data_IF_016250760284
#
_entry.id   IF_016250760284
#
_cell.length_a   1.000
_cell.length_b   1.000
_cell.length_c   1.000
_cell.angle_alpha   90.00
_cell.angle_beta   90.00
_cell.angle_gamma   90.00
#
_symmetry.space_group_name_H-M   'P 1'
#
loop_
_entity.id
_entity.type
_entity.pdbx_description
1 polymer ?
#
# COMPACT_ATOMS: atom_id res chain seq x y z
N UNK A 1 17.42 6.76 -4.84
CA UNK A 1 18.64 6.60 -3.71
C UNK A 1 19.06 8.18 -3.43
N UNK A 2 19.05 8.28 -2.42
CA UNK A 2 19.42 9.62 -2.03
C UNK A 2 20.56 9.09 -1.52
N UNK A 3 21.82 9.69 -1.82
CA UNK A 3 22.61 10.06 -1.34
C UNK A 3 23.29 11.65 -0.17
N UNK A 4 23.06 10.52 1.12
CA UNK A 4 23.43 11.50 1.97
C UNK A 4 24.58 12.32 2.39
N UNK A 5 24.91 13.45 1.95
CA UNK A 5 26.01 14.08 1.87
C UNK A 5 26.84 14.18 2.87
N UNK A 6 27.89 14.20 2.78
CA UNK A 6 28.84 14.58 4.04
C UNK A 6 28.93 16.23 4.28
N UNK A 7 28.31 16.78 5.37
CA UNK A 7 29.40 17.84 6.21
C UNK A 7 30.58 17.60 5.75
N UNK A 8 31.08 18.58 5.44
CA UNK A 8 32.85 18.81 5.74
C UNK A 8 32.58 19.87 7.00
N UNK A 9 32.55 19.15 7.88
CA UNK A 9 33.03 20.68 9.12
C UNK A 9 34.15 21.59 8.58
N UNK A 10 33.86 22.46 9.55
CA UNK A 10 35.12 23.48 9.33
C UNK A 10 36.64 22.77 9.87
N UNK A 11 36.75 21.72 10.38
CA UNK A 11 37.65 21.22 11.05
C UNK A 11 38.19 20.09 9.67
N UNK A 12 37.68 20.19 8.51
CA UNK A 12 38.20 19.17 7.47
C UNK A 12 37.90 17.99 7.57
N UNK A 13 36.91 17.63 8.55
CA UNK A 13 36.48 16.14 8.71
C UNK A 13 35.47 15.66 7.63
N UNK A 14 35.15 15.19 6.88
CA UNK A 14 34.39 14.82 5.86
C UNK A 14 33.60 13.52 6.46
N UNK A 15 32.57 14.39 6.97
CA UNK A 15 31.41 13.40 7.86
C UNK A 15 30.79 12.61 6.53
N UNK A 16 30.79 11.41 6.36
CA UNK A 16 30.82 10.43 5.78
C UNK A 16 29.41 9.97 5.35
N UNK A 17 28.58 10.67 4.48
CA UNK A 17 27.14 10.19 4.10
C UNK A 17 26.96 8.98 4.00
N UNK A 18 26.22 8.46 4.97
CA UNK A 18 25.66 7.47 4.67
C UNK A 18 24.45 7.50 3.41
N UNK A 19 24.70 6.75 2.10
CA UNK A 19 23.85 6.44 1.63
C UNK A 19 22.65 5.38 1.70
N UNK A 20 21.85 6.16 2.43
CA UNK A 20 20.65 4.88 2.52
C UNK A 20 20.10 4.72 1.23
N UNK A 21 20.39 3.45 0.35
CA UNK A 21 20.23 3.14 -0.32
C UNK A 21 18.80 2.51 -0.45
N UNK A 22 17.60 3.70 -0.75
CA UNK A 22 16.44 2.71 -1.15
C UNK A 22 16.42 1.24 -1.62
N UNK A 23 15.86 0.47 -1.37
CA UNK A 23 15.68 -0.79 -2.50
C UNK A 23 14.75 -0.78 -3.53
N UNK A 24 15.56 -1.25 -4.72
CA UNK A 24 14.85 -1.62 -5.99
C UNK A 24 13.26 -1.57 -5.39
N UNK A 25 12.63 -0.84 -5.54
CA UNK A 25 11.29 -1.16 -5.89
C UNK A 25 10.37 -1.52 -7.07
N UNK A 26 9.89 -2.59 -7.05
CA UNK A 26 8.98 -3.60 -7.92
C UNK A 26 7.93 -3.13 -8.50
N UNK A 27 7.77 -2.55 -9.34
CA UNK A 27 6.63 -2.16 -10.48
C UNK A 27 6.05 -3.38 -11.00
N UNK A 28 4.66 -3.33 -11.37
CA UNK A 28 4.19 -4.49 -12.51
C UNK A 28 4.69 -4.36 -13.66
N UNK A 29 4.76 -3.60 -14.47
CA UNK A 29 6.25 -2.91 -15.63
C UNK A 29 7.29 -3.98 -15.73
N UNK A 30 8.05 -3.97 -14.39
CA UNK A 30 9.39 -4.93 -14.14
C UNK A 30 9.42 -5.95 -13.88
N UNK A 31 8.33 -6.11 -12.85
CA UNK A 31 7.79 -7.94 -13.01
C UNK A 31 7.23 -8.67 -13.62
N UNK A 32 7.01 -8.01 -15.08
CA UNK A 32 6.19 -8.71 -16.15
C UNK A 32 4.69 -8.47 -16.16
N UNK A 33 4.36 -8.22 -15.29
CA UNK A 33 2.63 -8.03 -14.99
C UNK A 33 2.36 -6.65 -15.29
N UNK A 34 0.88 -6.32 -15.86
CA UNK A 34 0.20 -5.42 -16.52
C UNK A 34 -0.44 -4.78 -15.56
N UNK A 35 -0.62 -3.31 -15.19
CA UNK A 35 -1.48 -2.41 -14.51
C UNK A 35 -2.48 -3.18 -13.48
N UNK A 36 -3.67 -3.97 -14.30
CA UNK A 36 -4.30 -4.61 -13.96
C UNK A 36 -3.91 -6.12 -13.23
N UNK A 37 -3.03 -6.33 -13.24
CA UNK A 37 -2.40 -8.14 -12.79
C UNK A 37 -1.66 -7.59 -11.20
N UNK A 38 -2.20 -7.55 -10.02
CA UNK A 38 -1.38 -7.63 -8.76
C UNK A 38 -1.57 -8.75 -7.77
N UNK A 39 -1.63 -8.73 -6.05
CA UNK A 39 -2.09 -9.50 -5.57
C UNK A 39 -3.48 -9.20 -5.05
N UNK A 40 -3.81 -7.97 -4.37
CA UNK A 40 -4.67 -7.24 -3.73
C UNK A 40 -5.01 -5.94 -4.82
N UNK A 41 -6.70 -6.39 -5.32
CA UNK A 41 -7.18 -5.75 -6.02
C UNK A 41 -8.21 -4.86 -5.33
N UNK A 42 -8.52 -4.97 -4.38
CA UNK A 42 -9.51 -4.08 -3.64
C UNK A 42 -9.68 -2.92 -3.15
N UNK A 43 -10.48 -1.83 -3.33
CA UNK A 43 -10.34 -0.68 -4.18
C UNK A 43 -9.91 0.03 -4.78
N UNK A 44 -8.89 -0.44 -5.51
CA UNK A 44 -7.99 -0.50 -6.76
C UNK A 44 -8.74 -0.60 -7.70
N UNK A 45 -9.11 -2.28 -8.23
CA UNK A 45 -9.47 -2.70 -9.81
C UNK A 45 -10.97 -2.84 -9.37
N UNK A 46 -11.45 -3.24 -8.27
CA UNK A 46 -12.84 -3.59 -7.67
C UNK A 46 -13.13 -3.15 -6.47
N UNK A 47 -14.58 -3.45 -6.45
CA UNK A 47 -15.11 -3.76 -5.08
C UNK A 47 -16.31 -4.42 -4.85
N UNK A 48 -16.95 -4.27 -3.76
CA UNK A 48 -17.72 -5.13 -3.46
C UNK A 48 -18.99 -4.34 -2.94
N UNK A 49 -20.36 -4.21 -3.54
CA UNK A 49 -21.64 -3.30 -3.22
C UNK A 49 -22.12 -5.08 -2.78
N UNK A 50 -22.85 -4.41 -1.58
CA UNK A 50 -23.65 -5.06 -0.37
C UNK A 50 -25.33 -5.11 -1.46
N UNK A 51 -26.28 -5.96 -0.58
CA UNK A 51 -27.53 -6.18 -1.12
C UNK A 51 -28.13 -4.93 -0.56
N UNK A 52 -27.26 -4.10 0.33
CA UNK A 52 -28.80 -2.72 1.31
C UNK A 52 -27.93 -1.81 0.60
N UNK A 53 -26.83 -1.54 -0.72
CA UNK A 53 -26.04 -0.66 -1.35
C UNK A 53 -24.82 -0.14 -0.37
N UNK A 54 -24.45 -0.59 0.06
CA UNK A 54 -22.77 -0.79 0.93
C UNK A 54 -21.83 -0.45 -0.03
N UNK A 55 -20.84 0.29 -0.30
CA UNK A 55 -20.03 -0.21 -1.46
C UNK A 55 -18.47 -0.31 -0.23
N UNK A 56 -17.60 -1.53 -0.36
CA UNK A 56 -16.87 -1.99 0.35
C UNK A 56 -15.48 -2.29 -0.52
N UNK A 57 -14.35 -2.31 0.02
CA UNK A 57 -13.24 -2.75 -0.82
C UNK A 57 -13.48 -3.97 -1.58
N UNK A 58 -13.79 -5.01 -0.52
CA UNK A 58 -13.67 -6.65 -1.00
C UNK A 58 -15.12 -7.10 0.03
N UNK A 59 -15.01 -8.31 -0.58
CA UNK A 59 -16.23 -8.98 0.26
C UNK A 59 -15.86 -9.11 1.90
N UNK A 60 -15.36 -9.68 2.18
CA UNK A 60 -14.05 -10.02 3.22
C UNK A 60 -13.65 -8.84 4.20
N UNK A 61 -14.13 -7.37 3.62
CA UNK A 61 -12.92 -6.06 3.99
C UNK A 61 -13.96 -5.33 4.34
N UNK A 62 -15.43 -5.55 5.36
CA UNK A 62 -16.25 -5.05 5.69
C UNK A 62 -16.12 -3.52 5.99
N UNK A 63 -15.18 -2.46 5.32
CA UNK A 63 -15.39 -1.13 5.81
C UNK A 63 -16.84 -0.19 4.85
N UNK A 64 -17.08 0.52 5.98
CA UNK A 64 -18.05 1.40 4.98
C UNK A 64 -17.57 2.62 3.78
N UNK A 65 -17.49 2.14 2.72
CA UNK A 65 -16.47 3.40 1.84
C UNK A 65 -18.24 4.07 1.45
N UNK A 66 -18.80 3.84 1.77
CA UNK A 66 -20.50 4.92 1.42
C UNK A 66 -21.28 3.55 0.72
N UNK A 67 -22.58 4.63 0.26
CA UNK A 67 -23.59 3.98 -0.06
C UNK A 67 -24.31 4.49 -0.96
N UNK A 68 -24.24 3.58 -2.33
CA UNK A 68 -25.46 4.25 -3.41
C UNK A 68 -26.72 4.80 -3.58
N UNK A 69 -27.39 4.54 -1.88
CA UNK A 69 -28.94 4.94 -2.15
C UNK A 69 -28.67 6.11 -1.78
N UNK A 70 -27.46 6.96 -1.43
CA UNK A 70 -27.42 8.15 -0.73
C UNK A 70 -26.36 8.82 -1.56
N UNK A 71 -25.50 8.25 -2.83
CA UNK A 71 -24.68 9.23 -3.49
C UNK A 71 -24.18 8.13 -4.31
N UNK A 72 -23.94 8.92 -5.66
CA UNK A 72 -23.45 8.20 -6.90
C UNK A 72 -21.95 7.18 -6.70
N UNK A 73 -21.95 6.10 -7.18
CA UNK A 73 -20.88 5.09 -6.94
C UNK A 73 -19.75 6.16 -7.70
N UNK A 74 -19.84 6.82 -8.43
CA UNK A 74 -18.55 7.73 -8.81
C UNK A 74 -18.07 8.39 -7.53
N UNK A 75 -18.84 9.31 -7.16
CA UNK A 75 -18.34 9.87 -6.10
C UNK A 75 -17.99 8.95 -4.58
N UNK A 76 -18.42 7.73 -4.02
CA UNK A 76 -17.47 7.05 -3.22
C UNK A 76 -16.15 6.51 -4.38
N UNK A 77 -16.08 6.04 -5.39
CA UNK A 77 -15.21 5.36 -5.87
C UNK A 77 -13.84 6.35 -6.00
N UNK A 78 -14.62 8.27 -6.21
CA UNK A 78 -13.01 8.37 -6.66
C UNK A 78 -12.97 9.37 -5.45
N UNK A 79 -14.05 9.46 -4.06
CA UNK A 79 -13.54 10.13 -3.09
C UNK A 79 -13.26 9.39 -1.41
N UNK A 80 -13.89 8.28 -1.22
CA UNK A 80 -13.67 7.44 0.18
C UNK A 80 -12.66 7.64 0.54
N UNK A 81 -12.20 7.68 1.39
CA UNK A 81 -11.01 8.15 2.47
C UNK A 81 -9.94 6.42 2.05
N UNK A 82 -11.20 5.59 2.40
CA UNK A 82 -10.86 3.99 2.48
C UNK A 82 -10.01 3.75 1.31
N UNK A 83 -10.96 3.90 0.06
CA UNK A 83 -10.02 3.54 -1.30
C UNK A 83 -8.72 4.33 -1.72
N UNK A 84 -8.85 5.61 -1.61
CA UNK A 84 -7.69 6.15 -1.47
C UNK A 84 -6.62 5.94 -0.84
N UNK A 85 -6.64 5.74 0.38
CA UNK A 85 -5.57 4.60 1.34
C UNK A 85 -5.07 3.60 0.47
N UNK A 86 -5.99 3.04 -0.05
CA UNK A 86 -5.70 1.16 -0.30
C UNK A 86 -4.83 1.36 -1.64
N UNK A 87 -5.03 2.53 -2.30
CA UNK A 87 -4.54 3.12 -3.41
C UNK A 87 -3.24 3.62 -3.48
N UNK A 88 -2.95 4.15 -2.20
CA UNK A 88 -1.80 4.76 -1.94
C UNK A 88 -0.55 3.23 -0.99
N UNK A 89 -0.16 2.92 -2.17
CA UNK A 89 0.90 1.15 -1.64
C UNK A 89 2.10 2.42 -1.06
N UNK A 90 2.23 3.48 -1.15
CA UNK A 90 3.43 3.73 -0.14
C UNK A 90 2.76 3.89 1.28
N UNK A 91 1.70 4.45 1.40
CA UNK A 91 0.94 4.82 2.88
C UNK A 91 0.74 2.75 3.96
N UNK A 92 1.45 2.16 3.15
CA UNK A 92 1.47 0.49 3.79
C UNK A 92 2.36 0.98 5.08
N UNK A 93 2.26 0.02 6.54
CA UNK A 93 2.57 0.50 7.22
C UNK A 93 3.44 -1.21 7.69
N UNK A 94 4.32 -1.36 8.68
CA UNK A 94 4.91 -2.61 8.74
C UNK A 94 5.63 -3.38 7.70
N UNK A 95 5.62 -4.55 7.75
CA UNK A 95 6.57 -5.50 6.59
C UNK A 95 6.17 -5.42 5.22
N UNK A 96 4.52 -4.59 4.98
CA UNK A 96 4.00 -4.31 3.44
C UNK A 96 4.85 -2.80 3.35
N UNK A 97 5.37 -2.11 4.82
CA UNK A 97 5.39 -0.96 3.99
C UNK A 97 6.84 -0.71 3.26
N UNK A 98 7.79 -1.69 3.46
CA UNK A 98 8.99 -1.79 3.76
C UNK A 98 9.49 -2.69 2.18
N UNK A 99 8.30 -3.64 2.28
CA UNK A 99 9.05 -4.32 0.86
C UNK A 99 8.75 -3.69 -0.29
N UNK A 100 9.59 -4.54 -0.68
CA UNK A 100 9.94 -3.87 -2.36
C UNK A 100 8.72 -4.58 -3.37
N UNK A 101 8.10 -5.75 -2.81
CA UNK A 101 6.63 -6.21 -3.79
C UNK A 101 5.39 -5.39 -3.27
N UNK A 102 5.23 -3.68 -2.75
CA UNK A 102 4.46 -3.39 -2.42
C UNK A 102 3.24 -3.40 -3.13
N UNK A 103 3.61 -2.65 -4.98
CA UNK A 103 3.30 -2.33 -5.97
C UNK A 103 2.44 -3.01 -6.95
N UNK A 104 3.27 -4.83 -6.27
CA UNK A 104 2.87 -5.69 -7.08
C UNK A 104 2.30 -7.12 -6.37
N UNK A 105 2.04 -7.07 -4.86
CA UNK A 105 1.42 -8.09 -4.17
C UNK A 105 0.67 -7.33 -3.38
N UNK A 106 0.74 -6.10 -2.37
CA UNK A 106 -0.22 -5.42 -1.40
C UNK A 106 -0.47 -6.41 -0.30
N UNK A 107 -0.10 -7.56 -0.33
CA UNK A 107 -0.59 -8.55 0.52
C UNK A 107 -1.93 -8.52 0.76
N UNK A 108 -2.92 -8.94 1.33
CA UNK A 108 -4.46 -8.90 1.79
C UNK A 108 -4.64 -7.93 3.07
N UNK A 109 -5.60 -7.05 2.53
CA UNK A 109 -5.77 -5.87 3.07
C UNK A 109 -7.03 -6.11 4.48
N UNK A 110 -7.48 -7.30 3.75
CA UNK A 110 -8.85 -8.12 4.69
C UNK A 110 -8.21 -8.50 6.12
N UNK A 111 -6.91 -9.40 5.64
CA UNK A 111 -6.51 -9.73 6.98
C UNK A 111 -5.65 -9.28 7.63
N UNK A 112 -5.09 -8.35 7.18
CA UNK A 112 -4.36 -7.12 8.20
C UNK A 112 -4.96 -6.45 9.14
N UNK A 113 -6.23 -6.29 8.42
CA UNK A 113 -7.41 -5.07 9.33
C UNK A 113 -8.07 -6.29 10.56
N UNK A 114 -8.44 -7.30 9.89
CA UNK A 114 -8.97 -8.54 10.96
C UNK A 114 -7.97 -8.68 12.00
N UNK A 115 -7.11 -8.71 11.49
CA UNK A 115 -5.86 -9.09 12.84
C UNK A 115 -4.98 -8.33 13.23
N UNK A 116 -4.71 -7.01 13.18
CA UNK A 116 -4.19 -6.03 13.51
C UNK A 116 -4.84 -4.62 13.78
N UNK A 117 -6.24 -4.78 13.24
CA UNK A 117 -7.43 -3.64 13.29
C UNK A 117 -6.90 -2.59 12.15
N UNK A 118 -6.11 -2.37 11.40
CA UNK A 118 -5.61 -1.25 10.56
C UNK A 118 -5.42 -1.96 9.16
N UNK A 119 -5.90 -1.83 7.83
CA UNK A 119 -5.87 -2.42 6.84
C UNK A 119 -4.78 -1.80 6.00
N UNK A 120 -3.88 -0.69 6.46
CA UNK A 120 -3.05 -0.57 6.01
C UNK A 120 -1.64 -1.11 6.44
N UNK A 121 -2.04 -2.26 7.72
CA UNK A 121 -0.89 -3.11 8.53
C UNK A 121 -0.61 -3.85 7.59
N UNK A 122 0.84 -4.45 8.04
CA UNK A 122 1.42 -5.74 7.46
C UNK A 122 0.74 -6.65 7.31
N UNK A 123 0.52 -7.72 6.08
CA UNK A 123 -0.31 -8.89 6.05
C UNK A 123 0.36 -9.58 7.02
N UNK A 124 -0.64 -10.45 8.07
CA UNK A 124 0.04 -10.97 8.98
C UNK A 124 0.37 -12.61 9.11
N UNK A 125 0.12 -13.03 7.91
CA UNK A 125 0.59 -14.32 7.76
C UNK A 125 1.38 -14.45 6.18
N UNK A 126 2.08 -13.40 5.86
CA UNK A 126 3.12 -13.35 4.97
C UNK A 126 4.56 -13.66 5.82
N UNK A 127 5.18 -14.86 4.78
CA UNK A 127 6.42 -15.56 5.54
C UNK A 127 7.77 -14.49 5.11
N UNK A 128 7.39 -13.74 3.67
CA UNK A 128 8.14 -13.22 3.16
C UNK A 128 8.98 -12.02 4.01
N UNK A 129 10.12 -11.89 3.93
CA UNK A 129 11.04 -10.63 4.89
C UNK A 129 11.46 -9.83 3.46
N UNK A 130 11.24 -8.63 4.03
CA UNK A 130 12.22 -8.21 3.12
C UNK A 130 12.91 -7.58 3.17
N UNK A 131 14.15 -7.10 2.04
CA UNK A 131 14.97 -6.94 2.26
C UNK A 131 15.33 -5.40 2.63
N UNK A 132 15.80 -5.37 3.66
CA UNK A 132 16.13 -3.92 4.40
C UNK A 132 17.63 -3.49 3.88
N UNK A 133 16.89 -2.51 3.71
CA UNK A 133 17.98 -1.28 2.38
C UNK A 133 18.58 -0.20 3.60
#
# INVERSE_FOLDING_TARGET
NKKVVVDVGEAGEEKKKETKKEGKKITPKEYGLDAMTRGCLGGISFCFLSHVGQVQPCGYLELDCGNVRKQSFKEIWENSPVFLNLRNTDGYQGKCGICEYRKVCGGCRARAYESLGDYMDEEPYCIYEPHHV
#
